data_IF_299292422193
#
_entry.id   IF_299292422193
#
_cell.length_a   1.000
_cell.length_b   1.000
_cell.length_c   1.000
_cell.angle_alpha   90.00
_cell.angle_beta   90.00
_cell.angle_gamma   90.00
#
_symmetry.space_group_name_H-M   'P 1'
#
loop_
_entity.id
_entity.type
_entity.pdbx_description
1 polymer ?
#
# COMPACT_ATOMS: atom_id res chain seq x y z
N UNK A 1 -41.09 71.56 -32.81
CA UNK A 1 -41.07 71.51 -31.41
C UNK A 1 -39.20 71.35 -31.34
N UNK A 2 -39.07 72.53 -30.69
CA UNK A 2 -36.92 72.66 -30.59
C UNK A 2 -37.45 73.19 -28.80
N UNK A 3 -37.05 71.48 -27.95
CA UNK A 3 -36.89 71.51 -26.64
C UNK A 3 -35.47 71.73 -26.54
N UNK A 4 -34.43 73.27 -26.46
CA UNK A 4 -33.47 73.38 -25.91
C UNK A 4 -33.06 72.75 -24.98
N UNK A 5 -32.30 71.53 -24.81
CA UNK A 5 -31.72 70.62 -23.71
C UNK A 5 -30.80 71.96 -23.05
N UNK A 6 -30.84 71.77 -21.86
CA UNK A 6 -30.02 72.83 -21.42
C UNK A 6 -28.79 71.97 -20.73
N UNK A 7 -27.70 72.20 -21.38
CA UNK A 7 -26.34 71.85 -21.09
C UNK A 7 -26.37 72.00 -19.95
N UNK A 8 -26.15 70.83 -19.13
CA UNK A 8 -25.91 70.31 -17.53
C UNK A 8 -24.28 71.34 -17.26
N UNK A 9 -24.24 71.97 -16.60
CA UNK A 9 -23.45 73.11 -16.28
C UNK A 9 -22.86 72.70 -14.58
N UNK A 10 -21.70 73.01 -14.30
CA UNK A 10 -21.33 73.26 -12.68
C UNK A 10 -21.91 74.64 -12.18
N UNK A 11 -21.80 74.68 -11.46
CA UNK A 11 -22.31 76.20 -10.42
C UNK A 11 -20.98 77.06 -11.22
N UNK A 12 -20.07 76.73 -12.05
CA UNK A 12 -19.21 78.02 -12.11
C UNK A 12 -19.35 78.06 -13.50
N UNK A 13 -20.58 76.98 -14.58
CA UNK A 13 -20.57 77.48 -16.10
C UNK A 13 -20.09 76.09 -16.88
N UNK A 14 -18.92 75.52 -16.60
CA UNK A 14 -18.24 74.51 -16.98
C UNK A 14 -19.10 73.34 -17.32
N UNK A 15 -18.92 72.98 -18.52
CA UNK A 15 -19.38 71.95 -19.07
C UNK A 15 -19.64 70.29 -18.73
N UNK A 16 -20.34 69.75 -18.04
CA UNK A 16 -20.13 68.46 -17.21
C UNK A 16 -19.37 67.88 -18.31
N UNK A 17 -19.17 67.90 -19.82
CA UNK A 17 -18.22 66.95 -20.79
C UNK A 17 -16.76 67.85 -20.42
N UNK A 18 -16.36 69.07 -19.93
CA UNK A 18 -15.47 69.29 -19.52
C UNK A 18 -14.82 69.13 -18.13
N UNK A 19 -15.20 68.44 -17.79
CA UNK A 19 -14.52 68.18 -16.34
C UNK A 19 -13.91 66.73 -16.69
N UNK A 20 -12.31 67.23 -15.99
CA UNK A 20 -11.59 65.98 -15.75
C UNK A 20 -12.23 65.15 -15.56
N UNK A 21 -11.44 63.56 -16.81
CA UNK A 21 -12.17 62.23 -16.16
C UNK A 21 -10.95 61.34 -15.60
N UNK A 22 -11.69 61.28 -13.94
CA UNK A 22 -11.07 60.96 -12.93
C UNK A 22 -10.46 59.46 -13.56
N UNK A 23 -9.33 58.88 -13.30
CA UNK A 23 -9.04 57.51 -13.21
C UNK A 23 -10.31 56.85 -12.74
N UNK A 24 -9.82 55.39 -12.77
CA UNK A 24 -11.21 54.53 -12.04
C UNK A 24 -10.83 54.60 -10.34
N UNK A 25 -12.14 54.89 -9.78
CA UNK A 25 -12.19 54.73 -8.52
C UNK A 25 -11.68 53.51 -7.86
N UNK A 26 -10.94 54.02 -6.68
CA UNK A 26 -10.25 52.36 -5.86
C UNK A 26 -11.47 51.66 -5.02
N UNK A 27 -11.19 50.20 -4.79
CA UNK A 27 -12.35 49.82 -4.45
C UNK A 27 -12.92 50.28 -3.07
N UNK A 28 -12.19 51.16 -2.16
CA UNK A 28 -12.55 51.95 -1.10
C UNK A 28 -13.54 53.43 -1.24
N UNK A 29 -13.18 53.91 -2.31
CA UNK A 29 -13.53 55.01 -2.70
C UNK A 29 -15.18 54.84 -3.23
N UNK A 30 -16.06 56.51 -2.38
CA UNK A 30 -17.16 55.88 -2.32
C UNK A 30 -17.72 56.21 -3.26
N UNK A 31 -18.93 55.69 -3.95
CA UNK A 31 -19.61 56.24 -5.04
C UNK A 31 -21.26 56.90 -4.43
N UNK A 32 -21.32 57.96 -4.39
CA UNK A 32 -23.01 58.35 -4.47
C UNK A 32 -23.42 57.52 -5.44
N UNK A 33 -25.19 56.95 -4.98
CA UNK A 33 -25.75 56.52 -5.87
C UNK A 33 -27.08 56.41 -5.37
N UNK A 34 -28.57 56.01 -5.83
CA UNK A 34 -29.44 55.84 -5.16
C UNK A 34 -29.31 53.93 -5.41
N UNK A 35 -29.45 53.72 -4.24
CA UNK A 35 -29.41 51.95 -3.60
C UNK A 35 -30.24 51.75 -2.56
N UNK A 36 -31.33 51.08 -3.23
CA UNK A 36 -33.09 50.45 -2.02
C UNK A 36 -33.71 51.89 -2.40
N UNK A 37 -33.97 52.62 -3.51
CA UNK A 37 -34.83 54.31 -2.96
C UNK A 37 -34.18 55.08 -2.30
N UNK A 38 -32.84 55.02 -1.90
CA UNK A 38 -32.65 55.73 -1.18
C UNK A 38 -30.87 56.49 -1.47
N UNK A 39 -30.78 57.76 -1.31
CA UNK A 39 -29.42 58.41 -1.63
C UNK A 39 -28.27 57.96 -1.11
N UNK A 40 -27.60 57.22 -1.07
CA UNK A 40 -26.45 56.88 -0.34
C UNK A 40 -24.94 56.91 -1.06
N UNK A 41 -23.54 57.18 -0.22
CA UNK A 41 -22.69 56.98 -0.17
C UNK A 41 -22.49 55.15 -0.22
N UNK A 42 -21.89 54.49 -0.96
CA UNK A 42 -21.39 52.89 -0.95
C UNK A 42 -19.51 52.70 -1.10
N UNK A 43 -19.49 52.30 -0.80
CA UNK A 43 -17.64 51.78 -1.43
C UNK A 43 -17.93 50.84 -2.80
N UNK A 44 -16.88 51.53 -4.04
CA UNK A 44 -17.11 50.78 -5.26
C UNK A 44 -17.00 49.83 -5.37
N UNK A 45 -16.61 48.97 -4.47
CA UNK A 45 -16.28 47.24 -4.85
C UNK A 45 -17.86 47.04 -4.01
N UNK A 46 -18.51 47.44 -3.47
CA UNK A 46 -19.78 46.69 -2.44
C UNK A 46 -21.33 47.32 -3.54
N UNK A 47 -21.14 48.03 -4.94
CA UNK A 47 -22.19 48.22 -5.69
C UNK A 47 -22.98 47.78 -5.82
N UNK A 48 -22.78 46.22 -5.96
CA UNK A 48 -23.49 45.26 -6.36
C UNK A 48 -23.80 44.09 -5.45
N UNK A 49 -25.03 43.93 -5.61
CA UNK A 49 -25.57 42.88 -4.41
C UNK A 49 -24.64 41.27 -4.92
N UNK A 50 -23.84 40.76 -4.30
CA UNK A 50 -23.19 39.46 -4.12
C UNK A 50 -21.40 40.07 -4.68
N UNK A 51 -21.49 41.47 -5.22
CA UNK A 51 -20.05 41.42 -5.45
C UNK A 51 -18.98 40.84 -3.86
N UNK A 52 -18.10 40.11 -4.21
CA UNK A 52 -17.27 39.53 -3.43
C UNK A 52 -15.71 40.17 -3.69
N UNK A 53 -15.01 40.42 -2.62
CA UNK A 53 -13.21 40.98 -2.49
C UNK A 53 -12.60 39.81 -3.10
N UNK A 54 -11.70 40.19 -3.74
CA UNK A 54 -10.49 39.75 -4.49
C UNK A 54 -9.48 38.98 -3.35
N UNK A 55 -10.10 39.47 -1.71
CA UNK A 55 -8.66 39.12 -1.01
C UNK A 55 -10.20 39.28 0.02
N UNK A 56 -9.94 38.13 1.14
CA UNK A 56 -10.77 38.20 2.33
C UNK A 56 -12.17 38.82 2.60
N UNK A 57 -13.08 37.98 1.92
CA UNK A 57 -14.56 38.11 1.79
C UNK A 57 -15.15 36.70 2.34
N UNK A 58 -16.66 36.87 2.55
CA UNK A 58 -17.79 35.79 3.07
C UNK A 58 -18.46 35.90 2.16
N UNK A 59 -18.95 34.51 1.52
CA UNK A 59 -20.32 34.28 1.14
C UNK A 59 -21.35 33.65 1.98
N UNK A 60 -22.36 34.09 2.07
CA UNK A 60 -23.61 33.05 2.82
C UNK A 60 -24.27 32.60 1.53
N UNK A 61 -24.09 31.33 0.92
CA UNK A 61 -24.32 30.23 0.42
C UNK A 61 -23.58 29.51 -0.45
N UNK A 62 -23.58 28.78 -1.70
CA UNK A 62 -23.10 28.28 -2.79
C UNK A 62 -22.22 29.25 -3.92
N UNK A 63 -21.32 28.86 -3.68
CA UNK A 63 -20.14 29.32 -5.41
C UNK A 63 -20.25 28.22 -6.29
N UNK A 64 -20.94 28.52 -6.98
CA UNK A 64 -21.20 27.79 -8.05
C UNK A 64 -19.94 28.28 -9.21
N UNK A 65 -18.89 27.07 -9.30
CA UNK A 65 -17.85 27.34 -10.37
C UNK A 65 -17.84 26.41 -11.79
N UNK A 66 -18.71 26.36 -12.60
CA UNK A 66 -18.23 25.46 -13.92
C UNK A 66 -16.76 24.95 -14.03
N UNK A 67 -16.30 25.52 -14.02
CA UNK A 67 -14.74 25.50 -14.87
C UNK A 67 -13.87 24.82 -14.13
N UNK A 68 -12.82 23.54 -14.26
CA UNK A 68 -12.23 23.27 -13.79
C UNK A 68 -11.13 23.43 -13.51
N UNK A 69 -10.51 23.61 -12.33
CA UNK A 69 -9.00 24.16 -11.91
C UNK A 69 -7.95 23.87 -12.63
N UNK A 70 -7.11 24.82 -13.20
CA UNK A 70 -5.64 24.59 -14.01
C UNK A 70 -4.40 25.04 -13.24
N UNK A 71 -4.63 25.81 -12.22
CA UNK A 71 -3.99 26.35 -11.66
C UNK A 71 -3.69 25.69 -10.35
N UNK A 72 -2.89 25.41 -9.32
CA UNK A 72 -3.09 24.67 -7.59
C UNK A 72 -3.70 25.60 -6.47
N UNK A 73 -3.69 27.15 -7.39
CA UNK A 73 -3.69 28.68 -6.54
C UNK A 73 -6.24 28.54 -6.87
N UNK A 74 -6.81 28.39 -7.87
CA UNK A 74 -7.94 27.91 -8.34
C UNK A 74 -8.77 27.66 -6.89
N UNK A 75 -10.35 27.84 -7.11
CA UNK A 75 -11.08 27.44 -6.41
C UNK A 75 -11.56 25.84 -7.40
N UNK A 76 -11.21 25.52 -6.44
CA UNK A 76 -11.89 23.76 -6.96
C UNK A 76 -13.14 23.36 -6.64
N UNK A 77 -14.20 23.12 -7.66
CA UNK A 77 -15.67 22.22 -7.56
C UNK A 77 -15.28 20.98 -6.93
N UNK A 78 -16.70 20.46 -6.68
CA UNK A 78 -16.76 19.43 -6.60
C UNK A 78 -16.68 18.37 -7.28
N UNK A 79 -16.58 18.39 -8.51
CA UNK A 79 -17.11 17.30 -9.76
C UNK A 79 -15.74 17.32 -9.99
N UNK A 80 -14.66 18.29 -9.84
CA UNK A 80 -13.33 18.29 -9.94
C UNK A 80 -12.55 17.12 -8.99
N UNK A 81 -12.79 17.36 -7.36
CA UNK A 81 -12.62 16.89 -6.27
C UNK A 81 -12.74 15.55 -6.05
N UNK A 82 -14.45 15.03 -6.96
CA UNK A 82 -14.51 13.81 -7.08
C UNK A 82 -14.04 13.06 -8.49
N UNK A 83 -13.71 13.77 -9.33
CA UNK A 83 -13.03 13.01 -10.35
C UNK A 83 -11.47 12.28 -9.76
N UNK A 84 -10.98 13.38 -9.03
CA UNK A 84 -9.54 13.08 -8.62
C UNK A 84 -9.89 11.84 -7.33
N UNK A 85 -10.63 12.14 -6.88
CA UNK A 85 -10.96 11.32 -5.52
C UNK A 85 -11.45 9.45 -6.25
N UNK A 86 -11.85 9.67 -7.46
CA UNK A 86 -12.10 8.18 -7.89
C UNK A 86 -10.48 7.87 -8.45
N UNK A 87 -9.98 8.79 -9.20
CA UNK A 87 -8.60 7.92 -10.14
C UNK A 87 -7.80 7.56 -8.64
N UNK A 88 -7.72 8.30 -8.20
CA UNK A 88 -7.04 7.98 -6.67
C UNK A 88 -7.40 6.33 -6.02
N UNK A 89 -8.87 6.21 -6.12
CA UNK A 89 -9.33 5.03 -5.47
C UNK A 89 -9.15 4.16 -6.93
N UNK A 90 -9.38 4.14 -7.85
CA UNK A 90 -8.64 3.34 -9.27
C UNK A 90 -7.71 2.59 -9.37
N UNK A 91 -6.37 3.65 -8.63
CA UNK A 91 -5.31 3.44 -8.56
C UNK A 91 -4.94 2.86 -7.42
N UNK A 92 -5.40 2.90 -6.39
CA UNK A 92 -5.27 2.12 -5.26
C UNK A 92 -5.53 1.02 -5.56
N UNK A 93 -6.60 0.93 -5.63
CA UNK A 93 -7.33 -0.76 -6.33
C UNK A 93 -6.66 -1.43 -7.08
N UNK A 94 -5.79 -1.11 -8.16
CA UNK A 94 -4.83 -1.70 -9.17
C UNK A 94 -3.64 -1.96 -8.15
N UNK A 95 -3.31 -1.37 -7.49
CA UNK A 95 -1.99 -1.60 -6.61
C UNK A 95 -2.27 -2.32 -5.57
N UNK A 96 -3.29 -2.55 -5.15
CA UNK A 96 -4.20 -3.62 -4.41
C UNK A 96 -3.47 -5.25 -4.72
N UNK A 97 -4.12 -4.98 -6.02
CA UNK A 97 -4.91 -6.01 -7.02
C UNK A 97 -2.92 -6.86 -7.42
N UNK A 98 -2.56 -5.88 -8.05
CA UNK A 98 -0.84 -6.03 -7.94
C UNK A 98 -0.40 -6.32 -6.90
N UNK A 99 -0.43 -6.26 -5.45
CA UNK A 99 0.22 -7.02 -4.20
C UNK A 99 0.09 -7.97 -4.22
N UNK A 100 -1.83 -8.39 -4.29
CA UNK A 100 -2.24 -9.55 -4.29
C UNK A 100 -1.71 -10.50 -4.90
N UNK A 101 -1.64 -10.18 -6.61
CA UNK A 101 -0.65 -11.11 -7.46
C UNK A 101 0.75 -11.50 -7.08
N UNK A 102 1.10 -10.18 -6.46
CA UNK A 102 2.52 -10.88 -6.30
C UNK A 102 2.88 -11.53 -5.04
N UNK A 103 2.10 -11.68 -4.22
CA UNK A 103 2.21 -12.43 -2.87
C UNK A 103 1.86 -13.76 -3.27
N UNK A 104 0.57 -13.70 -3.97
CA UNK A 104 0.02 -15.11 -4.58
C UNK A 104 1.17 -16.17 -5.49
N UNK A 105 1.72 -15.39 -6.04
CA UNK A 105 2.80 -15.98 -6.80
C UNK A 105 4.09 -16.31 -6.11
N UNK A 106 4.62 -15.40 -5.06
CA UNK A 106 5.74 -15.80 -3.89
C UNK A 106 5.11 -17.41 -3.35
N UNK A 107 3.94 -17.25 -2.81
CA UNK A 107 3.57 -18.54 -2.26
C UNK A 107 3.46 -19.69 -3.36
N UNK A 108 3.30 -19.39 -4.49
CA UNK A 108 3.08 -21.08 -5.16
C UNK A 108 4.52 -20.71 -5.83
N UNK A 109 5.95 -20.09 -5.78
CA UNK A 109 7.12 -20.18 -6.14
C UNK A 109 7.58 -21.17 -4.84
N UNK A 110 7.24 -20.82 -3.82
CA UNK A 110 8.00 -21.20 -2.30
C UNK A 110 7.48 -22.72 -2.56
N UNK A 111 6.01 -23.33 -2.67
CA UNK A 111 5.73 -24.65 -2.77
C UNK A 111 6.36 -25.30 -3.61
N UNK A 112 6.37 -24.60 -5.19
CA UNK A 112 7.05 -25.60 -6.25
C UNK A 112 8.24 -25.87 -5.72
N UNK A 113 9.36 -24.87 -5.45
CA UNK A 113 10.57 -24.79 -4.83
C UNK A 113 10.42 -26.23 -3.86
N UNK A 114 9.50 -26.23 -2.50
CA UNK A 114 9.48 -27.60 -1.94
C UNK A 114 9.36 -28.43 -2.52
N UNK A 115 8.71 -28.70 -3.33
CA UNK A 115 8.16 -29.82 -3.89
C UNK A 115 9.35 -30.59 -4.99
N UNK A 116 9.93 -29.64 -5.84
CA UNK A 116 11.10 -30.06 -6.71
C UNK A 116 12.01 -30.08 -5.45
N UNK A 117 12.41 -30.15 -4.70
CA UNK A 117 13.49 -30.01 -3.29
C UNK A 117 13.42 -31.35 -2.72
N UNK A 118 12.17 -32.22 -2.22
CA UNK A 118 11.37 -33.13 -1.71
C UNK A 118 11.76 -34.17 -2.83
N UNK A 119 11.38 -33.72 -4.17
CA UNK A 119 11.27 -35.08 -5.54
C UNK A 119 12.72 -35.53 -5.61
N UNK A 120 13.67 -34.00 -5.63
CA UNK A 120 14.75 -34.46 -6.06
C UNK A 120 15.29 -35.40 -4.96
N UNK A 121 15.48 -34.77 -3.23
CA UNK A 121 15.89 -36.00 -2.37
C UNK A 121 15.06 -37.27 -3.01
N UNK A 122 14.03 -37.05 -2.81
CA UNK A 122 13.29 -38.90 -3.29
C UNK A 122 13.90 -39.48 -4.28
N UNK A 123 14.20 -39.00 -5.46
CA UNK A 123 14.89 -39.41 -6.57
C UNK A 123 16.54 -40.17 -6.52
N UNK A 124 17.18 -39.00 -5.33
CA UNK A 124 18.40 -39.52 -5.32
C UNK A 124 18.31 -40.27 -4.37
N UNK A 125 17.42 -40.14 -2.87
CA UNK A 125 17.94 -41.49 -2.33
C UNK A 125 17.98 -43.06 -2.77
N UNK A 126 17.11 -43.11 -3.36
CA UNK A 126 16.46 -44.97 -4.45
C UNK A 126 17.45 -45.03 -5.27
N UNK A 127 18.11 -43.50 -6.01
CA UNK A 127 19.32 -44.18 -7.29
C UNK A 127 20.30 -44.88 -6.82
N UNK A 128 20.56 -45.79 -7.58
CA UNK A 128 22.02 -46.03 -7.33
C UNK A 128 23.04 -44.94 -7.41
N UNK A 129 24.42 -44.78 -6.82
CA UNK A 129 25.14 -43.59 -6.23
C UNK A 129 24.57 -42.75 -6.46
N UNK A 130 23.14 -42.43 -5.53
CA UNK A 130 22.27 -41.25 -4.76
C UNK A 130 22.86 -40.96 -3.60
N UNK A 131 21.90 -40.38 -3.09
CA UNK A 131 22.05 -39.81 -1.47
C UNK A 131 22.14 -40.61 -0.45
N UNK A 132 23.27 -40.85 0.35
CA UNK A 132 22.94 -41.95 1.53
C UNK A 132 22.38 -40.89 2.88
N UNK A 133 22.14 -41.75 3.99
CA UNK A 133 21.86 -40.40 4.99
C UNK A 133 23.24 -41.39 6.38
N UNK A 134 24.01 -40.05 6.66
CA UNK A 134 24.73 -39.66 7.42
C UNK A 134 24.40 -39.28 8.88
N UNK A 135 24.92 -40.05 9.98
CA UNK A 135 25.34 -39.52 10.91
C UNK A 135 25.69 -38.06 11.22
N UNK A 136 25.66 -37.48 12.78
CA UNK A 136 26.46 -36.04 12.65
C UNK A 136 27.73 -36.04 12.69
N UNK A 137 28.82 -37.93 12.85
CA UNK A 137 30.13 -37.80 12.59
C UNK A 137 30.44 -37.86 11.22
N UNK A 138 29.36 -38.01 10.52
CA UNK A 138 29.39 -38.39 8.60
C UNK A 138 29.55 -39.69 8.60
N UNK A 139 29.17 -40.99 9.22
CA UNK A 139 28.94 -42.59 9.09
C UNK A 139 28.21 -42.82 8.14
N UNK A 140 27.56 -43.56 7.66
CA UNK A 140 26.73 -44.29 6.96
C UNK A 140 25.84 -44.67 7.95
N UNK A 141 24.03 -44.39 8.29
CA UNK A 141 23.27 -45.09 8.59
C UNK A 141 22.52 -46.07 7.78
N UNK A 142 22.13 -46.89 8.19
CA UNK A 142 21.42 -48.45 8.48
C UNK A 142 20.13 -48.60 9.19
N UNK A 143 19.13 -48.48 9.16
CA UNK A 143 18.25 -48.32 9.89
C UNK A 143 18.23 -48.64 11.31
N UNK A 144 19.39 -47.43 11.89
CA UNK A 144 19.53 -47.10 13.09
C UNK A 144 20.78 -47.66 13.68
N UNK A 145 21.99 -48.56 12.49
CA UNK A 145 23.08 -48.75 12.78
C UNK A 145 24.05 -47.89 12.31
N UNK A 146 25.28 -47.95 12.89
CA UNK A 146 26.10 -46.39 11.97
C UNK A 146 27.57 -47.32 11.42
N UNK A 147 27.58 -47.31 10.72
CA UNK A 147 28.87 -48.33 9.51
C UNK A 147 30.00 -46.96 9.51
N UNK A 148 30.67 -47.57 10.55
CA UNK A 148 32.19 -46.90 10.70
C UNK A 148 33.48 -47.21 9.60
N UNK A 149 33.08 -47.98 8.65
CA UNK A 149 34.12 -48.10 7.58
C UNK A 149 33.83 -49.52 7.80
N UNK A 150 35.52 -50.19 7.05
CA UNK A 150 35.95 -51.28 6.39
C UNK A 150 37.15 -51.91 7.04
N UNK A 151 37.13 -52.57 8.46
CA UNK A 151 38.51 -53.06 8.32
C UNK A 151 38.67 -54.27 8.35
N UNK A 152 39.71 -55.33 7.94
CA UNK A 152 40.43 -56.17 7.62
C UNK A 152 39.08 -57.06 6.46
N UNK A 153 38.40 -56.16 5.33
CA UNK A 153 37.32 -56.56 4.68
C UNK A 153 35.95 -56.62 5.42
N UNK A 154 35.79 -56.50 6.98
CA UNK A 154 34.91 -56.77 7.64
C UNK A 154 34.27 -55.07 7.47
N UNK A 155 33.03 -55.28 7.93
CA UNK A 155 32.22 -53.51 8.08
C UNK A 155 31.91 -53.75 9.49
N UNK A 156 32.50 -52.36 9.95
CA UNK A 156 32.13 -51.87 11.48
C UNK A 156 30.91 -51.34 11.86
N UNK A 157 30.40 -51.73 12.82
CA UNK A 157 29.38 -51.23 12.44
C UNK A 157 29.00 -50.87 14.35
N UNK A 158 28.60 -49.76 14.93
CA UNK A 158 28.10 -49.55 15.98
C UNK A 158 26.46 -49.42 16.27
N UNK A 159 25.76 -50.33 16.93
CA UNK A 159 24.45 -50.81 17.51
C UNK A 159 24.07 -50.43 18.73
N UNK A 160 22.90 -49.71 19.11
CA UNK A 160 22.51 -49.50 20.69
C UNK A 160 21.64 -51.30 20.71
N UNK A 161 22.36 -51.58 21.91
CA UNK A 161 22.02 -52.88 22.50
C UNK A 161 20.64 -52.78 23.41
N UNK A 162 19.61 -53.48 23.14
CA UNK A 162 18.47 -53.49 23.97
C UNK A 162 18.86 -53.43 25.91
N UNK A 163 18.24 -52.66 26.91
CA UNK A 163 18.82 -52.70 28.26
C UNK A 163 18.19 -54.26 28.96
N UNK A 164 17.44 -54.57 28.37
CA UNK A 164 16.08 -55.43 28.91
C UNK A 164 15.98 -56.71 27.62
N UNK A 165 16.24 -57.94 28.37
CA UNK A 165 15.85 -59.54 27.36
C UNK A 165 15.00 -58.77 26.30
N UNK A 166 15.29 -58.86 25.19
CA UNK A 166 13.88 -58.97 23.95
C UNK A 166 12.88 -59.79 23.60
N UNK A 167 13.43 -60.93 24.60
CA UNK A 167 12.56 -62.42 24.46
C UNK A 167 13.01 -62.97 22.78
N UNK A 168 13.60 -62.58 21.97
CA UNK A 168 13.92 -63.01 20.73
C UNK A 168 15.37 -63.85 20.89
N UNK A 169 15.02 -65.33 20.89
CA UNK A 169 16.03 -66.24 20.80
C UNK A 169 17.41 -65.94 20.11
N UNK A 170 18.57 -65.75 20.18
CA UNK A 170 19.75 -65.29 20.30
C UNK A 170 19.80 -63.72 19.67
N UNK A 171 19.12 -63.21 20.40
CA UNK A 171 19.28 -61.80 20.17
C UNK A 171 20.04 -60.85 21.15
N UNK A 172 21.28 -60.59 20.86
CA UNK A 172 21.83 -59.84 21.90
C UNK A 172 21.21 -58.77 22.72
N UNK A 173 21.72 -58.40 23.54
CA UNK A 173 21.12 -57.18 24.50
C UNK A 173 22.00 -57.15 25.30
N UNK A 174 22.26 -55.70 26.32
CA UNK A 174 23.16 -55.21 27.29
C UNK A 174 22.57 -55.33 28.44
N UNK A 175 22.92 -55.61 29.65
CA UNK A 175 22.07 -55.67 30.97
C UNK A 175 22.76 -54.73 31.83
N UNK A 176 23.85 -53.97 31.34
CA UNK A 176 24.70 -52.97 31.92
C UNK A 176 25.72 -52.61 32.42
N UNK A 177 26.59 -54.22 32.64
CA UNK A 177 27.74 -54.41 32.50
C UNK A 177 28.21 -55.56 31.53
N UNK A 178 27.25 -56.38 31.06
CA UNK A 178 28.01 -57.35 29.71
C UNK A 178 26.53 -57.78 28.75
N UNK A 179 27.30 -58.12 27.42
CA UNK A 179 26.54 -58.63 26.35
C UNK A 179 26.42 -59.74 26.51
N UNK A 180 24.49 -60.07 26.56
CA UNK A 180 24.06 -61.21 26.92
C UNK A 180 23.27 -61.90 25.43
N UNK A 181 22.58 -63.06 25.99
CA UNK A 181 22.34 -63.44 24.34
C UNK A 181 20.71 -64.10 24.99
N UNK A 182 19.47 -63.70 24.16
CA UNK A 182 18.63 -63.57 24.63
C UNK A 182 18.18 -65.21 24.63
N UNK A 183 17.30 -66.11 25.23
CA UNK A 183 17.10 -67.65 25.38
C UNK A 183 15.30 -67.21 24.62
N UNK A 184 15.00 -65.93 24.17
CA UNK A 184 13.80 -66.22 23.72
C UNK A 184 12.67 -66.55 24.51
N UNK A 185 11.68 -66.01 24.23
CA UNK A 185 10.00 -65.98 25.20
C UNK A 185 10.12 -67.33 25.72
N UNK A 186 9.40 -67.30 26.99
CA UNK A 186 8.65 -68.44 27.20
C UNK A 186 7.74 -69.38 26.37
N UNK A 187 8.30 -70.29 25.59
CA UNK A 187 7.14 -71.33 24.79
C UNK A 187 6.37 -71.39 25.92
N UNK A 188 5.35 -71.39 25.44
CA UNK A 188 3.97 -71.68 26.19
C UNK A 188 3.73 -72.90 26.07
#
# INVERSE_FOLDING_TARGET
MSGSSPTATTQSGVPLSALPVHPQPTETDLVFGIFNGQGQFVPQGKIWSGAVDKKGDTLAGLLACPLSPSDPTHLTNKAYVDQMGGQVQGRVAALVTQAQDAATQAQTAIGNASTVAASVIKTQRDAPDGLAALSSAGNLLLGGVECLGIRNGHVLMVMALPTTDPAVQGAWWNNGGYICISQGGASA
#
